data_IF_482539496717
#
_entry.id   IF_482539496717
#
_cell.length_a   1.000
_cell.length_b   1.000
_cell.length_c   1.000
_cell.angle_alpha   90.00
_cell.angle_beta   90.00
_cell.angle_gamma   90.00
#
_symmetry.space_group_name_H-M   'P 1'
#
loop_
_entity.id
_entity.type
_entity.pdbx_description
1 polymer ?
#
# COMPACT_ATOMS: atom_id res chain seq x y z
N UNK A 1 -24.94 21.67 -0.38
CA UNK A 1 -23.68 22.66 -0.96
C UNK A 1 -23.74 23.59 0.38
N UNK A 2 -22.64 23.20 1.07
CA UNK A 2 -21.89 23.54 2.06
C UNK A 2 -21.23 24.87 1.59
N UNK A 3 -21.74 26.21 1.46
CA UNK A 3 -21.11 27.24 1.03
C UNK A 3 -19.97 27.92 2.29
N UNK A 4 -18.67 27.98 1.41
CA UNK A 4 -17.70 28.18 2.82
C UNK A 4 -16.20 27.25 2.67
N UNK A 5 -16.10 26.15 2.22
CA UNK A 5 -14.96 25.52 1.78
C UNK A 5 -14.21 25.58 0.77
N UNK A 6 -14.69 26.26 -0.35
CA UNK A 6 -14.20 26.18 -1.53
C UNK A 6 -12.80 26.45 -1.49
N UNK A 7 -12.14 27.24 -0.96
CA UNK A 7 -10.48 26.91 -0.68
C UNK A 7 -9.77 26.24 0.93
N UNK A 8 -10.31 25.66 0.79
CA UNK A 8 -9.81 24.30 1.98
C UNK A 8 -9.04 23.45 1.28
N UNK A 9 -8.12 22.73 1.63
CA UNK A 9 -7.34 21.66 0.96
C UNK A 9 -8.31 20.66 1.46
N UNK A 10 -9.55 20.17 0.85
CA UNK A 10 -9.57 18.69 0.85
C UNK A 10 -8.79 17.70 0.83
N UNK A 11 -8.79 16.33 1.60
CA UNK A 11 -8.72 15.42 2.09
C UNK A 11 -9.64 14.65 1.77
N UNK A 12 -9.00 13.58 0.80
CA UNK A 12 -9.86 12.29 1.23
C UNK A 12 -8.79 11.18 1.79
N UNK A 13 -9.66 11.49 3.08
CA UNK A 13 -9.54 10.52 4.60
C UNK A 13 -10.02 9.52 4.19
N UNK A 14 -9.00 8.34 4.29
CA UNK A 14 -9.50 7.00 4.36
C UNK A 14 -9.47 6.36 5.79
N UNK A 15 -10.40 6.59 6.37
CA UNK A 15 -10.75 5.81 7.73
C UNK A 15 -11.82 4.59 8.04
N UNK A 16 -11.93 3.36 8.82
CA UNK A 16 -12.18 2.51 9.10
C UNK A 16 -13.72 2.57 9.49
N UNK A 17 -14.56 1.97 7.99
CA UNK A 17 -15.86 2.30 7.93
C UNK A 17 -16.62 3.45 7.65
N UNK A 18 -15.45 4.05 6.89
CA UNK A 18 -15.93 5.75 6.45
C UNK A 18 -16.04 5.47 4.53
N UNK A 19 -16.78 6.28 4.63
CA UNK A 19 -16.91 6.58 2.96
C UNK A 19 -15.78 7.17 2.27
N UNK A 20 -15.32 6.75 1.14
CA UNK A 20 -13.86 7.52 0.79
C UNK A 20 -14.80 7.73 -0.86
N UNK A 21 -14.47 8.88 -1.18
CA UNK A 21 -14.88 9.30 -2.62
C UNK A 21 -16.07 9.96 -2.48
N UNK A 22 -16.67 10.09 -1.45
CA UNK A 22 -18.02 10.50 -1.38
C UNK A 22 -18.51 11.99 -1.47
N UNK A 23 -19.51 12.77 -1.52
CA UNK A 23 -19.23 14.22 -1.09
C UNK A 23 -18.72 14.60 -0.02
N UNK A 24 -17.93 15.67 -0.14
CA UNK A 24 -17.29 16.25 1.27
C UNK A 24 -18.21 16.50 2.75
N UNK A 25 -17.53 16.19 3.61
CA UNK A 25 -18.40 15.83 4.81
C UNK A 25 -17.64 16.35 5.80
N UNK A 26 -17.88 16.98 6.36
CA UNK A 26 -17.33 16.66 8.35
C UNK A 26 -17.92 15.36 9.48
N UNK A 27 -16.71 14.70 9.18
CA UNK A 27 -17.16 13.47 10.28
C UNK A 27 -16.41 13.47 11.45
N UNK A 28 -16.62 12.97 12.16
CA UNK A 28 -16.28 12.72 13.85
C UNK A 28 -15.42 11.99 13.63
N UNK A 29 -14.05 12.44 13.82
CA UNK A 29 -12.96 11.40 13.45
C UNK A 29 -12.32 10.92 15.06
N UNK A 30 -12.42 11.39 15.75
CA UNK A 30 -12.26 10.99 17.36
C UNK A 30 -12.93 9.80 17.62
N UNK A 31 -14.41 9.33 16.99
CA UNK A 31 -14.76 8.30 17.17
C UNK A 31 -15.54 7.31 15.96
N UNK A 32 -14.34 6.88 15.07
CA UNK A 32 -14.41 6.10 14.35
C UNK A 32 -15.71 5.04 14.39
N UNK A 33 -16.25 4.66 13.61
CA UNK A 33 -17.13 3.41 13.34
C UNK A 33 -16.53 1.99 13.46
N UNK A 34 -17.08 1.29 14.31
CA UNK A 34 -16.57 -0.12 15.21
C UNK A 34 -15.79 -0.96 14.82
N UNK A 35 -15.01 -1.29 15.01
CA UNK A 35 -13.96 -2.59 14.48
C UNK A 35 -14.42 -3.54 14.23
N UNK A 36 -14.63 -4.22 13.21
CA UNK A 36 -14.99 -5.32 12.69
C UNK A 36 -15.00 -6.53 13.35
N UNK A 37 -13.26 -6.55 13.18
CA UNK A 37 -12.32 -7.63 13.74
C UNK A 37 -11.16 -7.45 14.91
N UNK A 38 -12.14 -7.21 15.97
CA UNK A 38 -11.02 -5.96 16.98
C UNK A 38 -10.17 -7.59 17.37
N UNK A 39 -8.86 -7.28 16.84
CA UNK A 39 -7.41 -8.06 18.19
C UNK A 39 -7.86 -8.15 19.61
N UNK A 40 -7.20 -9.29 19.90
CA UNK A 40 -7.52 -10.19 21.14
C UNK A 40 -7.38 -9.43 22.37
N UNK A 41 -7.98 -8.23 23.53
CA UNK A 41 -8.09 -7.74 24.24
C UNK A 41 -7.78 -6.22 23.52
N UNK A 42 -8.46 -5.74 22.64
CA UNK A 42 -9.01 -4.70 21.94
C UNK A 42 -10.38 -4.39 22.07
N UNK A 43 -11.40 -3.07 22.11
CA UNK A 43 -12.39 -3.12 22.72
C UNK A 43 -12.99 -2.50 20.69
N UNK A 44 -14.01 -2.67 20.77
CA UNK A 44 -14.29 -2.42 19.04
C UNK A 44 -14.31 -1.09 18.98
N UNK A 45 -15.09 -0.52 20.07
CA UNK A 45 -14.70 1.17 20.54
C UNK A 45 -13.32 1.60 20.23
N UNK A 46 -12.44 1.25 19.93
CA UNK A 46 -11.09 1.44 20.18
C UNK A 46 -10.37 2.25 19.10
N UNK A 47 -9.91 3.45 18.96
CA UNK A 47 -9.67 3.91 17.89
C UNK A 47 -8.39 3.17 17.01
N UNK A 48 -7.48 2.72 17.53
CA UNK A 48 -6.20 1.78 17.19
C UNK A 48 -6.47 0.11 17.04
N UNK A 49 -6.83 -0.77 16.33
CA UNK A 49 -7.01 -2.23 16.24
C UNK A 49 -5.63 -2.70 16.95
N UNK A 50 -5.29 -2.68 18.24
CA UNK A 50 -3.90 -2.94 18.82
C UNK A 50 -2.86 -1.14 18.66
N UNK A 51 -2.69 -1.31 19.99
CA UNK A 51 -1.61 0.21 20.28
C UNK A 51 -0.71 -0.62 21.32
N UNK A 52 0.53 -0.99 21.26
CA UNK A 52 1.17 -0.94 21.70
C UNK A 52 1.78 0.11 22.92
N UNK A 53 1.86 -0.68 24.18
CA UNK A 53 2.46 0.53 25.14
C UNK A 53 3.47 0.74 25.06
N UNK A 54 4.30 2.02 25.71
CA UNK A 54 5.57 2.41 25.77
C UNK A 54 5.09 2.82 27.25
N UNK A 55 6.34 1.92 27.95
CA UNK A 55 6.21 2.28 29.22
C UNK A 55 4.74 2.16 30.15
N UNK A 56 5.18 2.41 31.02
CA UNK A 56 3.96 2.59 31.87
C UNK A 56 2.60 3.22 31.85
N UNK A 57 2.97 4.50 31.11
CA UNK A 57 2.11 5.53 30.62
C UNK A 57 1.71 6.40 29.22
N UNK A 58 2.44 5.23 28.46
CA UNK A 58 2.15 5.61 26.90
C UNK A 58 1.62 4.75 26.07
N UNK A 59 1.01 4.87 25.28
CA UNK A 59 0.69 3.99 24.05
C UNK A 59 1.83 4.72 22.85
N UNK A 60 1.60 3.67 21.92
CA UNK A 60 2.41 3.75 20.96
C UNK A 60 2.09 5.25 20.00
N UNK A 61 0.86 5.24 19.91
CA UNK A 61 0.12 5.81 19.08
C UNK A 61 -0.80 7.01 19.93
N UNK A 62 -1.20 8.38 19.73
CA UNK A 62 -1.39 8.95 20.22
C UNK A 62 -3.02 8.33 19.29
N UNK A 63 -4.24 8.69 20.56
CA UNK A 63 -6.02 8.95 19.70
C UNK A 63 -6.01 10.65 20.30
N UNK A 64 -7.13 11.02 18.80
CA UNK A 64 -8.04 11.83 18.66
C UNK A 64 -8.39 12.32 19.84
N UNK A 65 -8.80 13.34 20.17
CA UNK A 65 -10.25 13.66 21.43
C UNK A 65 -11.45 13.22 20.68
N UNK A 66 -12.34 12.56 21.81
CA UNK A 66 -13.89 12.06 21.15
C UNK A 66 -14.27 13.08 20.54
N UNK A 67 -14.20 14.59 20.40
CA UNK A 67 -14.99 15.26 20.23
C UNK A 67 -14.26 16.22 18.87
N UNK A 68 -13.13 15.52 18.57
CA UNK A 68 -12.82 15.92 17.15
C UNK A 68 -13.22 15.37 15.97
N UNK A 69 -13.56 16.74 15.16
CA UNK A 69 -14.09 16.56 13.59
C UNK A 69 -13.10 17.00 12.75
N UNK A 70 -13.15 15.87 11.55
CA UNK A 70 -12.57 16.56 10.24
C UNK A 70 -13.47 16.47 9.27
N UNK A 71 -12.69 17.28 8.15
CA UNK A 71 -13.54 17.54 6.82
C UNK A 71 -13.06 16.64 6.12
N UNK A 72 -14.02 15.40 5.28
CA UNK A 72 -13.13 14.42 4.89
C UNK A 72 -13.79 14.39 3.62
N UNK A 73 -13.53 13.65 2.36
CA UNK A 73 -13.52 13.52 1.42
C UNK A 73 -13.18 15.11 0.49
N UNK A 74 -12.76 14.64 -0.54
CA UNK A 74 -12.84 15.99 -1.52
C UNK A 74 -14.21 16.12 -2.51
N UNK A 75 -13.87 16.06 -3.63
CA UNK A 75 -14.70 16.38 -5.10
C UNK A 75 -15.45 14.99 -5.28
N UNK A 76 -16.73 14.80 -5.08
CA UNK A 76 -17.28 13.30 -5.24
C UNK A 76 -16.98 12.78 -6.63
N UNK A 77 -16.33 11.62 -6.42
CA UNK A 77 -15.68 10.68 -7.34
C UNK A 77 -17.26 10.09 -8.00
N UNK A 78 -17.24 9.43 -9.45
CA UNK A 78 -18.31 9.16 -10.30
C UNK A 78 -18.88 7.87 -9.37
N UNK A 79 -18.05 7.27 -8.58
CA UNK A 79 -18.38 5.74 -8.39
C UNK A 79 -17.52 5.43 -6.49
N UNK A 80 -17.84 5.99 -5.66
CA UNK A 80 -17.42 6.11 -4.62
C UNK A 80 -17.57 4.73 -3.66
N UNK A 81 -16.22 4.87 -2.81
CA UNK A 81 -16.42 3.47 -2.16
C UNK A 81 -17.16 3.59 -0.63
N UNK A 82 -18.71 3.00 -0.49
CA UNK A 82 -19.67 3.56 0.32
C UNK A 82 -19.13 3.05 2.01
N UNK A 83 -19.66 3.45 2.77
CA UNK A 83 -19.42 2.95 4.08
C UNK A 83 -19.80 1.62 4.44
N UNK A 84 -20.81 1.14 3.74
CA UNK A 84 -21.57 0.01 3.94
C UNK A 84 -20.32 -1.12 3.14
N UNK A 85 -20.14 -0.89 1.97
CA UNK A 85 -18.99 -1.73 1.23
C UNK A 85 -18.03 -1.52 1.96
N UNK A 86 -17.08 -0.59 2.93
CA UNK A 86 -15.94 -0.66 3.99
C UNK A 86 -16.40 -1.74 4.86
N UNK A 87 -17.41 -1.80 5.33
CA UNK A 87 -17.73 -2.35 6.60
C UNK A 87 -17.65 -4.14 6.01
N UNK A 88 -17.80 -4.04 5.03
CA UNK A 88 -17.93 -5.90 4.62
C UNK A 88 -16.80 -6.26 4.82
N UNK A 89 -17.08 -8.09 4.91
CA UNK A 89 -15.91 -8.61 4.26
C UNK A 89 -15.65 -8.63 3.01
N UNK A 90 -14.08 -8.43 2.39
CA UNK A 90 -13.71 -8.39 1.23
C UNK A 90 -12.92 -9.63 0.73
N UNK A 91 -12.44 -10.32 1.94
CA UNK A 91 -12.41 -12.03 1.26
C UNK A 91 -12.19 -12.65 2.49
N UNK A 92 -11.91 -13.98 2.86
CA UNK A 92 -11.82 -15.09 3.65
C UNK A 92 -10.30 -15.70 3.87
N UNK A 93 -9.61 -15.94 5.14
CA UNK A 93 -8.87 -16.64 5.02
C UNK A 93 -9.11 -18.02 5.42
N UNK A 94 -7.81 -18.91 5.06
CA UNK A 94 -7.81 -20.33 4.88
C UNK A 94 -8.29 -21.09 6.00
N UNK A 95 -9.00 -20.25 7.30
CA UNK A 95 -9.40 -20.65 8.13
C UNK A 95 -11.01 -20.39 8.06
N UNK A 96 -11.40 -20.04 6.97
CA UNK A 96 -12.71 -19.57 7.25
C UNK A 96 -13.31 -18.01 7.74
N UNK A 97 -12.27 -17.36 8.53
CA UNK A 97 -12.08 -16.03 9.03
C UNK A 97 -12.30 -14.93 7.96
N UNK A 98 -13.27 -14.17 8.18
CA UNK A 98 -14.21 -13.19 7.32
C UNK A 98 -12.61 -11.97 7.42
N UNK A 99 -12.03 -11.41 6.16
CA UNK A 99 -10.88 -10.82 5.84
C UNK A 99 -11.99 -9.79 5.63
N UNK A 100 -11.34 -7.94 6.09
CA UNK A 100 -11.80 -6.44 5.65
C UNK A 100 -11.28 -5.65 5.46
N UNK A 101 -11.71 -4.75 4.71
CA UNK A 101 -10.66 -3.92 4.07
C UNK A 101 -9.63 -3.14 4.71
N UNK A 102 -9.68 -3.10 6.59
CA UNK A 102 -8.92 -2.93 7.19
C UNK A 102 -8.52 -4.21 7.78
N UNK A 103 -7.97 -5.06 7.20
CA UNK A 103 -7.29 -6.32 7.62
C UNK A 103 -6.15 -6.25 9.30
N UNK A 104 -6.95 -7.18 10.33
CA UNK A 104 -6.46 -7.34 11.48
C UNK A 104 -5.06 -8.12 11.30
N UNK A 105 -4.44 -7.47 12.12
CA UNK A 105 -3.05 -8.20 12.31
C UNK A 105 -2.84 -10.13 12.32
N UNK A 106 -4.24 -10.62 13.32
CA UNK A 106 -4.08 -11.88 13.36
C UNK A 106 -4.84 -12.76 12.15
N UNK A 107 -5.56 -11.42 11.03
CA UNK A 107 -5.72 -12.43 9.91
C UNK A 107 -4.31 -12.42 8.80
N UNK A 108 -3.43 -11.52 9.11
CA UNK A 108 -1.83 -11.43 8.01
C UNK A 108 -1.69 -12.84 8.19
N UNK A 109 -0.78 -13.12 6.91
CA UNK A 109 -0.24 -14.23 6.66
C UNK A 109 1.37 -13.93 7.38
N UNK A 110 1.69 -15.62 7.31
CA UNK A 110 3.54 -15.09 7.57
C UNK A 110 4.29 -15.01 6.19
N UNK A 111 5.43 -14.38 6.05
CA UNK A 111 6.04 -13.98 5.21
C UNK A 111 5.88 -14.60 4.17
N UNK A 112 6.53 -16.01 4.90
CA UNK A 112 7.30 -17.30 4.02
C UNK A 112 5.55 -18.04 3.94
N UNK A 113 4.90 -17.37 4.03
CA UNK A 113 3.31 -18.95 3.55
C UNK A 113 3.69 -19.14 2.61
N UNK A 114 2.86 -20.30 2.68
CA UNK A 114 2.73 -21.17 1.16
C UNK A 114 1.19 -21.03 0.94
N UNK A 115 0.86 -21.04 -0.47
CA UNK A 115 -0.27 -21.55 -0.77
C UNK A 115 -0.95 -23.19 -0.74
N UNK A 116 -1.32 -24.11 0.03
CA UNK A 116 -1.48 -25.38 0.06
C UNK A 116 -2.29 -25.54 -1.28
N UNK A 117 -3.08 -24.67 -1.78
CA UNK A 117 -3.96 -25.52 -3.24
C UNK A 117 -2.64 -25.08 -4.35
N UNK A 118 -2.00 -24.06 -4.79
CA UNK A 118 -0.72 -24.00 -5.52
C UNK A 118 0.56 -24.63 -5.49
N UNK A 119 0.62 -24.58 -4.06
CA UNK A 119 2.47 -24.95 -3.95
C UNK A 119 3.00 -23.61 -3.52
N UNK A 120 2.57 -22.78 -3.90
CA UNK A 120 3.51 -21.44 -3.98
C UNK A 120 3.24 -20.49 -2.92
N UNK A 121 4.64 -19.89 -2.51
CA UNK A 121 4.34 -18.79 -2.29
C UNK A 121 3.43 -17.89 -1.86
N UNK A 122 2.64 -17.16 -1.65
CA UNK A 122 1.49 -16.03 -1.18
C UNK A 122 2.57 -14.76 -1.89
N UNK A 123 3.65 -14.82 -1.09
CA UNK A 123 4.44 -13.58 -1.95
C UNK A 123 5.16 -14.19 -2.85
N UNK A 124 5.21 -13.86 -4.53
CA UNK A 124 6.14 -14.15 -5.09
C UNK A 124 7.79 -13.95 -5.26
N UNK A 125 7.69 -12.74 -4.33
CA UNK A 125 9.25 -12.08 -4.34
C UNK A 125 10.06 -12.95 -2.99
N UNK A 126 9.44 -13.31 -1.79
CA UNK A 126 9.51 -13.83 -0.84
C UNK A 126 10.84 -14.78 -0.77
N UNK A 127 11.16 -15.45 -1.68
CA UNK A 127 12.25 -16.17 -2.11
C UNK A 127 13.66 -15.71 -2.26
N UNK A 128 13.69 -14.30 -3.51
CA UNK A 128 14.71 -13.55 -3.55
C UNK A 128 15.06 -12.63 -2.56
N UNK A 129 13.34 -12.22 -1.59
CA UNK A 129 14.48 -11.38 -0.50
C UNK A 129 15.27 -12.64 0.81
N UNK A 130 14.39 -13.57 0.56
CA UNK A 130 14.72 -15.35 1.76
C UNK A 130 16.46 -14.87 1.35
N UNK A 131 16.80 -15.21 0.26
CA UNK A 131 18.39 -14.92 -0.20
C UNK A 131 19.14 -13.60 -0.12
N UNK A 132 18.62 -12.92 0.04
CA UNK A 132 19.83 -11.59 0.35
C UNK A 132 19.32 -11.26 1.61
N UNK A 133 18.99 -12.01 2.20
CA UNK A 133 18.93 -11.82 4.12
C UNK A 133 20.03 -11.73 4.65
N UNK A 134 20.49 -11.27 5.76
CA UNK A 134 21.24 -11.57 6.91
C UNK A 134 21.11 -11.59 7.71
N UNK A 135 21.64 -12.25 8.96
CA UNK A 135 21.84 -12.43 10.48
C UNK A 135 21.97 -10.68 10.80
N UNK A 136 21.09 -10.44 11.56
CA UNK A 136 20.78 -9.49 12.26
C UNK A 136 20.38 -9.64 13.93
N UNK A 137 19.73 -10.14 14.33
CA UNK A 137 19.28 -10.83 15.90
C UNK A 137 20.66 -11.21 16.74
N UNK A 138 20.38 -10.80 17.69
CA UNK A 138 22.00 -11.80 18.51
C UNK A 138 20.50 -12.68 19.44
N UNK A 139 21.16 -13.59 19.58
CA UNK A 139 20.85 -15.14 20.30
C UNK A 139 21.28 -15.43 21.82
N UNK A 140 21.21 -15.57 22.32
CA UNK A 140 21.56 -15.96 23.91
C UNK A 140 21.81 -17.54 23.93
N UNK A 141 22.38 -18.13 23.73
CA UNK A 141 23.00 -19.66 23.71
C UNK A 141 23.44 -19.49 24.87
N UNK A 142 23.25 -21.40 25.86
CA UNK A 142 23.78 -21.88 26.63
C UNK A 142 25.49 -21.95 26.25
N UNK A 143 26.18 -21.75 27.32
CA UNK A 143 27.68 -22.13 27.08
C UNK A 143 28.36 -22.08 28.53
N UNK A 144 28.54 -23.52 28.56
CA UNK A 144 29.05 -23.97 30.19
C UNK A 144 30.95 -23.08 30.18
N UNK A 145 31.24 -22.92 29.69
CA UNK A 145 32.87 -21.71 29.31
C UNK A 145 32.47 -20.43 29.46
N UNK A 146 31.46 -19.66 29.24
CA UNK A 146 31.09 -18.33 29.48
C UNK A 146 30.55 -18.07 30.76
N UNK A 147 31.35 -16.63 31.22
CA UNK A 147 31.08 -16.20 32.42
C UNK A 147 29.69 -16.18 32.46
N UNK A 148 28.72 -16.99 33.52
CA UNK A 148 27.48 -17.04 33.70
C UNK A 148 26.57 -17.90 32.86
N UNK A 149 27.43 -18.67 32.41
CA UNK A 149 26.71 -19.95 31.64
C UNK A 149 25.76 -19.53 30.41
N UNK A 150 26.10 -18.25 29.59
CA UNK A 150 25.40 -17.78 28.41
C UNK A 150 26.62 -16.94 27.71
N UNK A 151 26.17 -17.26 26.61
CA UNK A 151 27.07 -16.75 25.08
C UNK A 151 25.66 -15.89 23.85
N UNK A 152 26.38 -14.63 23.64
CA UNK A 152 25.25 -13.68 23.09
C UNK A 152 25.82 -13.74 21.69
N UNK A 153 25.61 -14.22 20.74
CA UNK A 153 25.96 -14.53 19.41
C UNK A 153 24.87 -14.07 18.37
N UNK A 154 25.31 -13.70 17.43
CA UNK A 154 24.56 -14.01 16.54
C UNK A 154 23.91 -14.93 15.84
N UNK A 155 22.82 -15.12 15.76
CA UNK A 155 21.86 -15.76 14.68
C UNK A 155 22.52 -16.47 13.52
N UNK A 156 21.96 -18.11 13.62
CA UNK A 156 22.68 -18.44 12.20
C UNK A 156 22.06 -17.97 11.01
N UNK A 157 21.92 -18.66 9.96
CA UNK A 157 21.73 -18.57 8.70
C UNK A 157 20.21 -19.10 8.83
N UNK A 158 20.14 -20.46 9.32
CA UNK A 158 19.07 -21.26 9.61
C UNK A 158 18.15 -20.64 10.86
N UNK A 159 18.22 -20.18 11.49
CA UNK A 159 17.86 -19.29 12.40
C UNK A 159 17.03 -18.16 12.11
N UNK A 160 18.03 -17.17 11.56
CA UNK A 160 17.40 -16.29 10.65
C UNK A 160 16.12 -16.19 9.36
N UNK A 161 16.54 -17.63 8.50
CA UNK A 161 15.84 -18.14 7.79
C UNK A 161 14.29 -18.00 8.22
N UNK A 162 14.25 -19.16 9.41
CA UNK A 162 13.12 -19.29 10.17
C UNK A 162 12.49 -18.03 10.92
N UNK A 163 12.87 -17.40 11.22
CA UNK A 163 13.23 -16.26 11.84
C UNK A 163 12.11 -15.54 10.49
N UNK A 164 12.19 -15.11 9.88
CA UNK A 164 11.61 -14.46 8.23
C UNK A 164 10.50 -15.25 7.66
N UNK A 165 10.83 -16.87 7.81
CA UNK A 165 10.17 -17.37 7.57
C UNK A 165 8.14 -17.06 8.02
N UNK A 166 8.80 -17.07 9.65
CA UNK A 166 7.76 -16.86 10.73
C UNK A 166 6.87 -15.77 11.12
N UNK A 167 7.82 -14.92 10.15
CA UNK A 167 7.80 -13.52 10.57
C UNK A 167 5.94 -12.53 9.40
N UNK A 168 4.89 -12.28 10.81
CA UNK A 168 4.06 -11.99 10.66
C UNK A 168 4.57 -10.19 9.88
N UNK A 169 4.60 -10.11 8.61
CA UNK A 169 4.26 -8.44 8.36
C UNK A 169 3.68 -7.97 8.99
N UNK A 170 3.34 -7.33 9.94
CA UNK A 170 2.95 -6.34 10.83
C UNK A 170 2.14 -5.33 9.52
N UNK A 171 1.00 -5.98 9.03
CA UNK A 171 0.21 -4.63 8.24
C UNK A 171 0.54 -3.37 8.93
N UNK A 172 1.19 -2.01 8.51
CA UNK A 172 0.95 -1.07 9.18
C UNK A 172 -0.60 -1.13 9.27
N UNK A 173 -0.65 -0.62 10.73
CA UNK A 173 -2.29 -0.31 11.33
C UNK A 173 -3.08 0.31 10.23
N UNK A 174 -2.77 0.80 9.11
CA UNK A 174 -3.25 1.76 7.87
C UNK A 174 -3.16 0.78 6.64
N UNK A 175 -4.40 0.47 6.60
CA UNK A 175 -4.77 0.27 4.90
C UNK A 175 -4.08 -1.03 4.13
N UNK A 176 -4.29 -1.93 3.72
CA UNK A 176 -4.43 -2.98 2.71
C UNK A 176 -4.88 -2.33 1.49
N UNK A 177 -5.48 -0.83 1.44
CA UNK A 177 -6.44 -0.44 0.09
C UNK A 177 -5.92 -0.25 -0.67
N UNK A 178 -4.30 0.15 -0.86
CA UNK A 178 -3.84 0.04 -2.34
C UNK A 178 -3.44 -1.50 -3.01
N UNK A 179 -4.35 -2.45 -2.62
CA UNK A 179 -4.22 -3.55 -2.57
C UNK A 179 -5.74 -4.43 -2.85
N UNK A 180 -6.53 -3.14 -2.54
CA UNK A 180 -7.57 -3.65 -3.29
C UNK A 180 -8.47 -3.05 -4.87
N UNK A 181 -8.71 -3.61 -5.77
CA UNK A 181 -8.66 -3.28 -6.99
C UNK A 181 -9.20 -2.02 -7.17
N UNK A 182 -10.97 -2.71 -6.37
CA UNK A 182 -11.86 -1.35 -6.60
C UNK A 182 -11.75 0.25 -5.88
N UNK A 183 -10.49 0.41 -4.75
CA UNK A 183 -10.31 1.15 -4.23
C UNK A 183 -9.29 2.01 -5.36
N UNK A 184 -8.45 1.20 -5.67
CA UNK A 184 -7.40 1.64 -6.89
C UNK A 184 -8.34 2.27 -7.98
N UNK A 185 -9.25 1.57 -8.67
CA UNK A 185 -10.27 2.19 -9.76
C UNK A 185 -10.91 3.06 -9.11
N UNK A 186 -11.96 3.27 -8.29
CA UNK A 186 -12.86 3.78 -8.01
C UNK A 186 -12.36 5.29 -7.40
N UNK A 187 -11.42 5.03 -6.63
CA UNK A 187 -11.04 6.60 -5.59
C UNK A 187 -9.48 6.83 -5.68
N UNK A 188 -8.42 5.68 -6.19
CA UNK A 188 -7.08 6.51 -6.12
C UNK A 188 -6.53 7.19 -7.85
N UNK A 189 -7.77 6.69 -8.82
CA UNK A 189 -7.08 6.88 -10.17
C UNK A 189 -7.91 8.34 -10.52
N UNK A 190 -8.80 9.20 -9.76
CA UNK A 190 -9.44 10.16 -9.77
C UNK A 190 -8.47 10.78 -8.56
N UNK A 191 -7.79 10.90 -7.57
CA UNK A 191 -6.86 11.16 -6.74
C UNK A 191 -5.19 11.71 -7.18
N UNK A 192 -4.77 10.61 -7.57
CA UNK A 192 -3.37 10.56 -8.44
C UNK A 192 -3.43 10.85 -9.67
N UNK A 193 -2.42 12.32 -10.41
CA UNK A 193 -2.27 12.76 -11.26
C UNK A 193 -1.52 11.81 -12.14
N UNK A 194 -2.07 10.48 -12.69
CA UNK A 194 -1.28 9.42 -14.14
C UNK A 194 -0.88 10.18 -14.98
N UNK A 195 -0.26 10.82 -14.61
CA UNK A 195 1.04 11.85 -16.16
C UNK A 195 2.44 12.65 -15.54
N UNK A 196 3.46 12.39 -15.72
CA UNK A 196 4.25 13.34 -15.72
C UNK A 196 3.79 14.41 -16.57
N UNK A 197 3.26 15.06 -16.37
CA UNK A 197 3.62 16.64 -17.34
C UNK A 197 4.12 17.87 -16.59
N UNK A 198 5.32 17.95 -17.33
CA UNK A 198 5.93 19.67 -17.44
C UNK A 198 5.67 19.99 -18.57
N UNK A 199 4.68 21.30 -18.75
CA UNK A 199 5.13 21.89 -19.67
C UNK A 199 5.79 23.12 -19.85
N UNK A 200 6.50 23.68 -21.03
CA UNK A 200 7.23 24.80 -20.56
C UNK A 200 6.34 26.12 -21.00
N UNK A 201 5.16 26.38 -20.92
CA UNK A 201 4.31 27.67 -21.01
C UNK A 201 3.03 27.13 -19.84
N UNK A 202 2.79 28.42 -19.26
CA UNK A 202 2.01 28.54 -18.28
C UNK A 202 0.64 27.97 -18.90
N UNK A 203 0.08 28.61 -20.09
CA UNK A 203 -1.08 28.07 -20.55
C UNK A 203 -1.01 27.19 -21.04
N UNK A 204 -0.30 26.24 -21.57
CA UNK A 204 -0.05 24.63 -21.60
C UNK A 204 -0.23 23.94 -20.37
N UNK A 205 0.27 24.43 -19.25
CA UNK A 205 -0.25 24.14 -17.77
C UNK A 205 -1.68 23.96 -17.91
N UNK A 206 -2.10 24.91 -17.94
CA UNK A 206 -3.62 25.16 -17.12
C UNK A 206 -4.24 24.00 -18.27
N UNK A 207 -4.14 24.02 -19.34
CA UNK A 207 -4.45 23.75 -20.40
C UNK A 207 -4.82 21.89 -20.26
N UNK A 208 -3.30 21.59 -19.64
CA UNK A 208 -3.42 19.97 -19.20
C UNK A 208 -3.42 19.40 -17.84
N UNK A 209 -3.73 21.00 -17.01
CA UNK A 209 -4.56 20.80 -15.92
C UNK A 209 -6.06 20.26 -16.22
N UNK A 210 -6.64 21.36 -16.69
CA UNK A 210 -7.92 21.04 -17.23
C UNK A 210 -8.15 19.65 -17.84
N UNK A 211 -7.25 19.33 -18.74
CA UNK A 211 -7.59 17.99 -19.49
C UNK A 211 -7.54 17.00 -18.38
N UNK A 212 -5.97 16.92 -17.37
CA UNK A 212 -6.42 15.76 -16.02
C UNK A 212 -7.28 15.79 -15.28
N UNK A 213 -8.04 17.25 -14.95
CA UNK A 213 -8.74 17.38 -14.00
C UNK A 213 -9.83 16.25 -14.85
N UNK A 214 -10.53 15.27 -14.17
CA UNK A 214 -11.56 14.33 -14.37
C UNK A 214 -13.06 14.69 -14.19
N UNK A 215 -13.04 15.75 -13.25
CA UNK A 215 -14.22 16.38 -13.42
C UNK A 215 -14.54 17.34 -14.50
N UNK A 216 -13.96 17.71 -15.14
CA UNK A 216 -14.23 18.58 -16.88
C UNK A 216 -14.94 17.54 -17.65
N UNK A 217 -15.39 16.15 -17.24
CA UNK A 217 -15.95 15.27 -17.96
C UNK A 217 -15.13 15.14 -19.72
N UNK A 218 -14.23 15.99 -19.92
CA UNK A 218 -13.32 16.12 -21.29
C UNK A 218 -12.67 14.61 -21.73
N UNK A 219 -12.28 13.81 -20.69
CA UNK A 219 -11.81 11.85 -20.89
C UNK A 219 -12.98 11.09 -21.04
N UNK A 220 -13.37 10.70 -21.99
CA UNK A 220 -14.08 9.15 -21.84
C UNK A 220 -13.56 8.63 -21.09
N UNK A 221 -12.37 8.33 -20.85
CA UNK A 221 -12.10 7.68 -20.18
C UNK A 221 -12.74 7.43 -18.79
N UNK A 222 -13.44 8.50 -18.27
CA UNK A 222 -13.80 8.13 -16.90
C UNK A 222 -15.30 8.17 -17.13
N UNK A 223 -15.89 8.74 -18.18
CA UNK A 223 -17.47 8.55 -18.74
C UNK A 223 -17.77 6.67 -18.78
N UNK A 224 -16.95 6.43 -19.83
CA UNK A 224 -17.33 4.80 -20.51
C UNK A 224 -16.70 4.21 -20.28
N UNK A 225 -15.02 4.56 -19.60
CA UNK A 225 -13.89 2.85 -19.90
C UNK A 225 -13.07 3.20 -20.73
N UNK A 226 -13.48 3.62 -22.04
CA UNK A 226 -12.72 3.97 -23.41
C UNK A 226 -11.37 4.72 -23.22
N UNK A 227 -10.35 4.59 -23.11
CA UNK A 227 -9.00 4.41 -23.16
C UNK A 227 -8.79 4.92 -24.49
N UNK A 228 -9.04 6.34 -24.85
CA UNK A 228 -8.60 7.44 -25.94
C UNK A 228 -6.76 7.40 -26.11
N UNK A 229 -6.26 6.29 -26.36
CA UNK A 229 -4.95 6.37 -26.45
C UNK A 229 -4.61 7.88 -27.44
N UNK A 230 -3.97 9.07 -27.00
CA UNK A 230 -3.56 9.49 -28.56
C UNK A 230 -2.72 9.29 -29.34
N UNK A 231 -3.02 9.67 -30.25
CA UNK A 231 -2.06 9.04 -31.78
C UNK A 231 -0.61 9.85 -31.09
N UNK A 232 0.51 9.00 -30.72
CA UNK A 232 1.97 9.45 -30.17
C UNK A 232 2.38 11.13 -31.54
N UNK A 233 2.35 11.49 -30.79
CA UNK A 233 2.87 13.04 -31.88
C UNK A 233 4.26 12.71 -32.88
N UNK A 234 3.86 12.97 -33.74
CA UNK A 234 5.28 12.66 -34.53
C UNK A 234 6.94 13.96 -34.02
N UNK A 235 7.53 12.87 -33.86
CA UNK A 235 8.89 13.56 -33.53
C UNK A 235 9.49 13.00 -32.06
N UNK A 236 8.45 11.98 -31.49
CA UNK A 236 8.89 11.13 -30.29
C UNK A 236 9.77 10.42 -30.80
N UNK A 237 10.52 9.42 -30.75
CA UNK A 237 11.36 8.90 -31.12
C UNK A 237 11.03 7.48 -30.28
N UNK A 238 10.60 6.31 -30.38
CA UNK A 238 10.48 5.33 -29.64
C UNK A 238 11.48 4.24 -29.30
N UNK A 239 13.30 4.90 -29.21
CA UNK A 239 14.29 4.58 -28.64
C UNK A 239 13.91 4.49 -27.07
N UNK A 240 13.06 3.84 -26.47
CA UNK A 240 13.13 3.22 -24.89
C UNK A 240 14.66 3.26 -24.71
N UNK A 241 15.34 3.65 -24.09
CA UNK A 241 16.38 3.77 -22.97
C UNK A 241 16.99 1.78 -23.12
N UNK A 242 15.74 0.63 -22.87
CA UNK A 242 16.07 -0.29 -22.67
C UNK A 242 16.39 -1.14 -24.11
N UNK A 243 16.13 -0.28 -25.28
CA UNK A 243 16.35 -1.08 -26.87
C UNK A 243 18.23 -0.29 -27.37
N UNK A 244 18.05 0.94 -26.48
CA UNK A 244 19.65 1.15 -26.94
C UNK A 244 20.79 0.20 -26.19
N UNK A 245 19.69 -0.25 -24.74
CA UNK A 245 21.11 -1.00 -24.01
C UNK A 245 20.78 -2.03 -24.45
N UNK A 246 19.81 -2.84 -25.16
CA UNK A 246 19.97 -4.04 -25.59
C UNK A 246 20.61 -3.77 -26.59
N UNK A 247 21.04 -3.49 -27.46
CA UNK A 247 21.33 -3.06 -29.10
C UNK A 247 22.96 -2.75 -28.47
N UNK A 248 23.58 -1.94 -27.32
CA UNK A 248 24.93 -2.03 -27.49
C UNK A 248 25.27 -3.12 -26.20
N UNK A 249 24.36 -4.10 -25.59
CA UNK A 249 24.70 -5.57 -24.96
C UNK A 249 24.86 -6.48 -26.31
N UNK A 250 24.17 -6.40 -27.18
CA UNK A 250 24.22 -7.09 -28.84
C UNK A 250 25.70 -6.67 -29.46
N UNK A 251 26.06 -5.68 -29.68
CA UNK A 251 27.28 -4.78 -29.99
C UNK A 251 28.44 -5.70 -29.04
N UNK A 252 28.39 -5.26 -27.74
CA UNK A 252 29.53 -5.95 -27.05
C UNK A 252 29.53 -7.67 -26.68
N UNK A 253 28.42 -8.24 -27.24
CA UNK A 253 28.37 -9.72 -27.19
C UNK A 253 29.05 -10.26 -28.55
N UNK A 254 28.65 -9.50 -29.37
CA UNK A 254 29.43 -9.58 -30.63
C UNK A 254 30.63 -9.47 -30.95
N UNK A 255 31.23 -8.18 -30.38
CA UNK A 255 32.31 -8.13 -30.45
C UNK A 255 33.50 -9.03 -29.21
N UNK A 256 32.81 -9.45 -28.49
CA UNK A 256 33.62 -10.56 -27.36
C UNK A 256 33.71 -12.07 -28.16
N UNK A 257 32.72 -12.22 -28.71
CA UNK A 257 32.57 -13.41 -29.60
C UNK A 257 34.05 -13.43 -30.75
N UNK A 258 34.48 -12.27 -31.00
CA UNK A 258 35.38 -12.07 -31.81
C UNK A 258 36.96 -12.04 -31.64
N UNK A 259 37.09 -11.90 -30.59
CA UNK A 259 38.45 -12.30 -29.53
C UNK A 259 38.60 -13.01 -28.79
N UNK A 260 37.41 -14.06 -28.86
CA UNK A 260 38.15 -15.54 -27.78
C UNK A 260 38.43 -16.53 -29.01
N UNK A 261 38.41 -16.82 -29.95
CA UNK A 261 38.64 -17.62 -30.81
C UNK A 261 40.09 -17.37 -31.57
N UNK A 262 41.23 -17.77 -31.17
CA UNK A 262 42.60 -18.26 -31.61
C UNK A 262 43.55 -18.65 -30.39
#
# INVERSE_FOLDING_TARGET
>A
MLFGMQDVVKQRMLARGMSCGDEPALAPFGTLPRIPDPEPGVMPTDFWNKNKPIAKFGKLWSEPPNDQMVSVNAEKVPNPLTAEEMSKPVDVTDDSKPVYFDRAPHTARKWGAIDPKTGRYWEPDFPAYKSIYQAENYMNRDDVYSPGGKKRELETQEEMQERITNWYPMPPNHSTMPMHVEFMKRVVAYDLPIGYAESYTLQDWARLIRLADWTSFQDDYFAEGKLAVPAKPPGLDPETVSEQIRRADEERIKSNKTYGGA
#
